data_IF_724814886632
#
_entry.id   IF_724814886632
#
_cell.length_a   1.000
_cell.length_b   1.000
_cell.length_c   1.000
_cell.angle_alpha   90.00
_cell.angle_beta   90.00
_cell.angle_gamma   90.00
#
_symmetry.space_group_name_H-M   'P 1'
#
loop_
_entity.id
_entity.type
_entity.pdbx_description
1 polymer ?
#
# COMPACT_ATOMS: atom_id res chain seq x y z
N UNK A 1 -17.77 5.92 14.70
CA UNK A 1 -18.20 5.09 14.29
C UNK A 1 -17.55 3.79 14.49
N UNK A 2 -15.92 3.68 14.34
CA UNK A 2 -15.08 2.07 14.54
C UNK A 2 -15.13 1.10 13.81
N UNK A 3 -14.61 0.12 13.87
CA UNK A 3 -14.72 -0.87 13.09
C UNK A 3 -16.39 -1.96 12.67
N UNK A 4 -17.08 -1.89 13.80
CA UNK A 4 -18.35 -2.47 13.72
C UNK A 4 -19.47 -1.99 12.53
N UNK A 5 -18.78 -0.31 11.64
CA UNK A 5 -19.72 0.14 10.93
C UNK A 5 -18.71 -0.42 9.79
N UNK A 6 -17.70 -1.29 9.08
CA UNK A 6 -16.79 -1.59 8.31
C UNK A 6 -16.90 -3.27 8.21
N UNK A 7 -17.56 -3.88 9.25
CA UNK A 7 -17.35 -5.55 9.26
C UNK A 7 -18.01 -6.11 8.25
N UNK A 8 -19.12 -5.51 7.46
CA UNK A 8 -19.95 -5.94 5.88
C UNK A 8 -19.17 -6.10 5.41
N UNK A 9 -17.49 -5.55 4.92
CA UNK A 9 -16.71 -5.10 4.04
C UNK A 9 -15.68 -6.13 4.30
N UNK A 10 -15.37 -6.71 5.41
CA UNK A 10 -14.37 -7.35 5.66
C UNK A 10 -14.30 -8.47 6.30
N UNK A 11 -13.38 -9.83 5.17
CA UNK A 11 -13.51 -10.90 5.41
C UNK A 11 -11.70 -10.95 6.23
N UNK A 12 -12.55 -11.86 7.01
CA UNK A 12 -11.57 -12.18 8.61
C UNK A 12 -10.21 -12.50 8.30
N UNK A 13 -9.10 -12.34 8.82
CA UNK A 13 -8.03 -13.70 8.24
C UNK A 13 -8.31 -14.75 8.46
N UNK A 14 -7.88 -16.01 7.83
CA UNK A 14 -8.25 -17.40 7.84
C UNK A 14 -7.55 -18.03 9.13
N UNK A 15 -8.17 -18.69 9.44
CA UNK A 15 -7.83 -19.61 10.92
C UNK A 15 -6.28 -20.15 10.83
N UNK A 16 -6.29 -20.72 9.60
CA UNK A 16 -4.81 -21.41 9.15
C UNK A 16 -3.65 -20.56 9.07
N UNK A 17 -3.71 -19.16 9.02
CA UNK A 17 -3.06 -18.06 9.37
C UNK A 17 -3.24 -17.89 10.38
N UNK A 18 -3.78 -17.47 11.17
CA UNK A 18 -3.87 -17.28 12.83
C UNK A 18 -4.18 -18.60 13.57
N UNK A 19 -3.82 -19.79 13.14
CA UNK A 19 -3.31 -21.16 13.60
C UNK A 19 -1.70 -21.15 13.68
N UNK A 20 -0.95 -20.24 12.97
CA UNK A 20 0.70 -20.35 12.91
C UNK A 20 0.96 -20.19 14.64
N UNK A 21 2.05 -21.27 14.58
CA UNK A 21 2.77 -21.16 16.04
C UNK A 21 4.15 -21.90 15.49
N UNK A 22 5.15 -21.29 16.44
CA UNK A 22 6.26 -21.93 16.42
C UNK A 22 6.35 -23.43 17.13
N UNK A 23 7.16 -24.32 16.54
CA UNK A 23 7.77 -25.90 17.70
C UNK A 23 8.47 -25.37 18.99
N UNK A 24 9.25 -24.26 18.88
CA UNK A 24 10.50 -24.01 19.96
C UNK A 24 9.55 -22.97 21.11
N UNK A 25 9.14 -23.29 22.14
CA UNK A 25 9.10 -22.77 23.55
C UNK A 25 9.21 -21.05 23.73
N UNK A 26 10.64 -20.99 23.23
CA UNK A 26 11.59 -19.60 23.16
C UNK A 26 11.19 -18.48 21.36
N UNK A 27 10.68 -19.18 20.86
CA UNK A 27 10.40 -18.13 19.78
C UNK A 27 9.28 -17.56 20.35
N UNK A 28 9.49 -16.24 20.17
CA UNK A 28 8.49 -14.80 20.20
C UNK A 28 7.74 -14.26 18.54
N UNK A 29 6.79 -15.34 18.09
CA UNK A 29 6.87 -14.26 16.58
C UNK A 29 5.74 -13.73 16.75
N UNK A 30 5.89 -12.34 15.57
CA UNK A 30 4.83 -11.32 16.14
C UNK A 30 3.62 -11.72 15.71
N UNK A 31 3.06 -12.85 15.32
CA UNK A 31 1.56 -12.84 15.50
C UNK A 31 0.80 -13.19 16.90
N UNK A 32 1.65 -12.95 18.01
CA UNK A 32 1.45 -13.63 19.18
C UNK A 32 0.99 -11.99 19.83
N UNK A 33 1.82 -10.71 19.09
CA UNK A 33 1.63 -9.52 19.38
C UNK A 33 0.00 -8.84 18.31
N UNK A 34 -0.53 -9.65 17.61
CA UNK A 34 -1.42 -9.24 16.36
C UNK A 34 -2.97 -9.87 17.28
N UNK A 35 -3.90 -8.83 17.33
CA UNK A 35 -5.07 -8.94 17.81
C UNK A 35 -6.01 -9.01 16.40
N UNK A 36 -7.36 -10.07 16.62
CA UNK A 36 -8.27 -10.35 15.35
C UNK A 36 -9.64 -10.19 16.20
N UNK A 37 -10.00 -9.99 17.19
CA UNK A 37 -11.01 -9.41 18.22
C UNK A 37 -11.55 -8.05 18.19
N UNK A 38 -12.87 -7.56 18.14
CA UNK A 38 -12.81 -6.36 17.88
C UNK A 38 -11.94 -5.67 19.08
N UNK A 39 -12.25 -6.09 20.51
CA UNK A 39 -11.39 -5.64 21.77
C UNK A 39 -10.11 -5.28 21.54
N UNK A 40 -9.34 -5.97 20.43
CA UNK A 40 -8.19 -5.46 20.30
C UNK A 40 -7.67 -4.22 19.08
N UNK A 41 -8.39 -4.26 18.39
CA UNK A 41 -8.73 -3.34 17.83
C UNK A 41 -8.66 -1.59 18.32
N UNK A 42 -9.80 -1.50 19.80
CA UNK A 42 -9.71 -0.62 19.96
C UNK A 42 -8.74 0.21 21.29
N UNK A 43 -7.69 -0.85 21.54
CA UNK A 43 -6.03 -0.51 21.97
C UNK A 43 -4.66 -0.81 21.19
N UNK A 44 -5.32 -1.09 19.83
CA UNK A 44 -4.27 -1.96 18.77
C UNK A 44 -3.57 0.29 18.26
N UNK A 45 -3.12 0.11 18.36
CA UNK A 45 -1.99 1.87 17.59
C UNK A 45 -1.66 1.64 15.73
N UNK A 46 -1.60 0.34 15.17
CA UNK A 46 -1.76 0.04 14.47
C UNK A 46 -2.91 -1.03 13.40
N UNK A 47 -3.54 -0.36 12.23
CA UNK A 47 -4.28 -1.52 12.00
C UNK A 47 -3.52 -1.77 10.59
N UNK A 48 -3.73 -3.92 10.00
CA UNK A 48 -3.17 -4.20 9.12
C UNK A 48 -4.71 -4.95 8.27
N UNK A 49 -4.74 -3.91 7.09
CA UNK A 49 -5.73 -4.39 5.85
C UNK A 49 -5.12 -5.22 4.73
N UNK A 50 -5.85 -6.05 4.25
CA UNK A 50 -5.58 -6.65 2.72
C UNK A 50 -6.51 -6.06 2.00
N UNK A 51 -6.16 -5.87 0.13
CA UNK A 51 -7.22 -5.36 -0.92
C UNK A 51 -6.52 -6.95 -1.76
N UNK A 52 -7.44 -7.82 -1.84
CA UNK A 52 -7.07 -8.70 -2.80
C UNK A 52 -7.44 -8.91 -3.94
N UNK A 53 -6.71 -8.04 -4.59
CA UNK A 53 -6.85 -7.83 -5.90
C UNK A 53 -6.00 -7.42 -6.99
N UNK A 54 -6.51 -7.44 -8.19
CA UNK A 54 -5.46 -7.47 -9.33
C UNK A 54 -6.11 -6.83 -10.80
N UNK A 55 -7.66 -6.57 -10.31
CA UNK A 55 -8.36 -6.09 -11.75
C UNK A 55 -7.47 -4.91 -12.90
N UNK A 56 -7.35 -3.99 -11.73
CA UNK A 56 -6.59 -2.51 -12.27
C UNK A 56 -5.69 -3.18 -12.72
N UNK A 57 -4.29 -4.03 -12.56
CA UNK A 57 -3.12 -4.82 -12.76
C UNK A 57 -3.91 -5.24 -14.80
N UNK A 58 -5.06 -6.06 -13.91
CA UNK A 58 -5.59 -6.29 -15.44
C UNK A 58 -5.92 -5.61 -17.08
N UNK A 59 -6.63 -4.67 -16.61
CA UNK A 59 -7.30 -3.85 -17.37
C UNK A 59 -5.78 -2.80 -17.87
N UNK A 60 -4.99 -2.31 -17.08
CA UNK A 60 -3.79 -2.04 -17.64
C UNK A 60 -3.17 -2.99 -18.54
N UNK A 61 -3.20 -4.47 -18.99
CA UNK A 61 -2.76 -5.50 -19.36
C UNK A 61 -1.29 -5.98 -19.01
N UNK A 62 -0.82 -5.57 -17.19
CA UNK A 62 0.01 -6.02 -16.67
C UNK A 62 0.00 -7.85 -16.06
N UNK A 63 0.80 -8.39 -15.76
CA UNK A 63 0.57 -9.75 -14.95
C UNK A 63 -0.10 -9.52 -13.97
N UNK A 64 -1.26 -10.13 -13.98
CA UNK A 64 -1.85 -11.06 -12.76
C UNK A 64 -1.78 -11.69 -11.70
N UNK A 65 -2.05 -11.97 -10.13
CA UNK A 65 -1.57 -12.75 -9.57
C UNK A 65 -1.17 -11.86 -8.02
N UNK A 66 -1.71 -10.81 -7.80
CA UNK A 66 -1.11 -9.64 -6.81
C UNK A 66 -1.97 -9.83 -5.76
N UNK A 67 -3.44 -10.53 -6.33
CA UNK A 67 -4.21 -10.45 -4.98
C UNK A 67 -4.36 -11.58 -4.60
N UNK A 68 -3.19 -12.46 -4.41
CA UNK A 68 -2.62 -13.50 -3.59
C UNK A 68 -1.79 -12.85 -2.67
N UNK A 69 -1.44 -11.53 -2.69
CA UNK A 69 -0.10 -11.33 -1.74
C UNK A 69 -0.10 -10.64 -0.18
N UNK A 70 -1.72 -10.08 0.27
CA UNK A 70 -1.82 -10.16 1.40
C UNK A 70 -2.03 -11.13 2.08
N UNK A 71 -2.06 -12.37 1.82
CA UNK A 71 -2.29 -13.52 2.64
C UNK A 71 -1.04 -14.57 2.82
N UNK A 72 -0.50 -14.21 1.63
CA UNK A 72 1.50 -14.82 1.78
C UNK A 72 2.04 -14.01 2.09
N UNK A 73 2.32 -12.22 2.46
CA UNK A 73 2.53 -11.75 3.35
C UNK A 73 2.25 -11.91 4.54
N UNK A 74 1.42 -12.13 5.11
CA UNK A 74 1.34 -12.38 6.52
C UNK A 74 1.28 -13.73 7.11
N UNK A 75 1.62 -14.56 5.96
CA UNK A 75 2.20 -16.43 6.06
C UNK A 75 3.59 -15.95 6.97
N UNK A 76 4.67 -14.92 5.83
CA UNK A 76 5.84 -14.55 6.24
C UNK A 76 6.23 -13.72 7.43
N UNK A 77 5.46 -12.66 7.29
CA UNK A 77 5.24 -11.52 8.31
C UNK A 77 5.20 -11.74 9.87
N UNK A 78 4.30 -13.14 10.16
CA UNK A 78 3.79 -13.16 11.37
C UNK A 78 4.85 -14.86 12.21
N UNK A 79 5.80 -14.90 11.77
CA UNK A 79 6.79 -15.95 11.68
C UNK A 79 8.00 -15.30 12.14
N UNK A 80 8.20 -13.51 12.16
CA UNK A 80 9.40 -12.95 12.51
C UNK A 80 9.17 -12.60 13.52
N UNK A 81 10.79 -12.94 14.31
CA UNK A 81 10.98 -12.66 16.03
C UNK A 81 10.53 -11.48 16.11
N UNK A 82 9.77 -11.15 17.98
CA UNK A 82 9.69 -9.95 18.08
C UNK A 82 10.09 -9.63 19.05
N UNK A 83 11.39 -8.41 19.57
CA UNK A 83 11.70 -8.13 21.12
C UNK A 83 10.61 -8.76 21.80
N UNK A 84 11.50 -9.06 22.37
CA UNK A 84 11.02 -9.78 24.74
C UNK A 84 10.20 -8.84 24.84
N UNK A 85 10.33 -7.41 24.74
CA UNK A 85 9.71 -6.39 25.43
C UNK A 85 9.38 -5.38 24.72
N UNK A 86 8.53 -5.99 23.34
CA UNK A 86 7.32 -4.99 22.35
C UNK A 86 6.13 -4.55 22.98
N UNK A 87 6.07 -3.02 23.05
CA UNK A 87 4.82 -2.57 23.13
C UNK A 87 3.90 -2.26 22.10
N UNK A 88 4.61 -3.14 21.10
CA UNK A 88 3.71 -2.87 19.67
C UNK A 88 2.13 -3.42 19.66
N UNK A 89 1.30 -2.71 19.31
CA UNK A 89 -0.12 -3.39 19.67
C UNK A 89 -0.82 -3.61 17.87
N UNK A 90 -1.04 -4.06 17.68
CA UNK A 90 -1.82 -4.45 15.97
C UNK A 90 -3.06 -5.18 16.25
N UNK A 91 -3.55 -4.38 15.57
CA UNK A 91 -4.96 -5.11 15.00
C UNK A 91 -4.68 -5.69 13.60
N UNK A 92 -5.42 -7.06 13.20
CA UNK A 92 -5.25 -7.06 11.56
C UNK A 92 -7.10 -6.86 11.52
N UNK A 93 -7.25 -6.37 10.55
CA UNK A 93 -8.60 -5.98 10.01
C UNK A 93 -9.27 -7.17 9.15
N UNK A 94 -8.41 -7.99 8.38
CA UNK A 94 -8.14 -9.34 7.68
C UNK A 94 -8.34 -8.70 6.23
N UNK A 95 -8.85 -8.91 5.17
CA UNK A 95 -9.29 -8.30 3.50
C UNK A 95 -10.38 -7.77 3.46
N UNK A 96 -10.32 -6.58 2.50
CA UNK A 96 -11.59 -6.29 1.88
C UNK A 96 -12.12 -7.54 1.27
N UNK A 97 -13.27 -8.13 0.98
CA UNK A 97 -14.29 -8.83 0.40
C UNK A 97 -14.48 -8.27 -1.02
N UNK A 98 -13.94 -9.03 -1.68
CA UNK A 98 -13.29 -8.06 -3.40
C UNK A 98 -14.11 -9.40 -4.21
N UNK A 99 -15.05 -10.76 -3.85
CA UNK A 99 -16.09 -11.37 -4.57
C UNK A 99 -17.34 -10.95 -4.30
N UNK A 100 -17.86 -10.37 -2.99
CA UNK A 100 -19.30 -9.63 -3.29
C UNK A 100 -18.93 -8.76 -4.28
N UNK A 101 -18.33 -8.28 -4.58
CA UNK A 101 -18.41 -6.82 -5.76
C UNK A 101 -18.19 -7.45 -7.07
N UNK A 102 -18.12 -8.49 -7.56
CA UNK A 102 -17.29 -9.08 -8.54
C UNK A 102 -19.15 -10.04 -8.93
N UNK A 103 -19.28 -10.33 -7.79
CA UNK A 103 -21.03 -11.38 -8.18
C UNK A 103 -22.04 -10.61 -8.67
N UNK A 104 -22.26 -9.37 -8.37
CA UNK A 104 -23.52 -8.51 -8.26
C UNK A 104 -24.14 -8.76 -9.89
N UNK A 105 -25.09 -8.95 -10.05
CA UNK A 105 -25.64 -9.37 -11.25
C UNK A 105 -26.36 -7.62 -12.00
N UNK A 106 -25.93 -8.14 -13.37
CA UNK A 106 -26.14 -6.96 -13.76
C UNK A 106 -27.88 -5.81 -13.44
N UNK A 107 -28.65 -7.11 -13.11
CA UNK A 107 -30.00 -5.94 -12.52
C UNK A 107 -30.16 -6.10 -11.19
N UNK A 108 -29.09 -6.05 -10.57
CA UNK A 108 -29.22 -5.66 -9.21
C UNK A 108 -28.82 -4.05 -9.34
N UNK A 109 -27.58 -4.26 -9.97
CA UNK A 109 -27.00 -2.53 -10.05
C UNK A 109 -28.02 -1.54 -10.25
N UNK A 110 -28.72 -1.67 -10.91
CA UNK A 110 -29.75 -0.37 -11.69
C UNK A 110 -30.86 0.58 -10.58
N UNK A 111 -30.35 -0.46 -8.91
CA UNK A 111 -31.51 0.13 -8.18
C UNK A 111 -30.77 1.09 -6.99
N UNK A 112 -29.12 0.51 -6.44
CA UNK A 112 -29.02 1.32 -5.42
C UNK A 112 -27.50 2.08 -5.25
N UNK A 113 -26.70 2.06 -6.67
CA UNK A 113 -24.63 2.14 -6.55
C UNK A 113 -24.93 2.95 -7.45
N UNK A 114 -23.79 3.77 -7.10
CA UNK A 114 -23.20 5.33 -8.00
C UNK A 114 -22.37 5.12 -8.87
N UNK A 115 -21.84 3.31 -8.61
CA UNK A 115 -20.87 2.70 -9.39
C UNK A 115 -21.00 1.29 -9.95
N UNK A 116 -21.61 1.19 -11.37
CA UNK A 116 -21.43 0.11 -11.88
C UNK A 116 -20.39 -1.30 -11.93
N UNK A 117 -19.05 -0.38 -11.87
CA UNK A 117 -17.51 -1.03 -11.93
C UNK A 117 -17.55 -1.53 -10.85
N UNK A 118 -17.25 -2.77 -10.50
CA UNK A 118 -16.38 -3.96 -9.29
C UNK A 118 -15.60 -2.97 -8.62
N UNK A 119 -14.56 -2.67 -9.81
CA UNK A 119 -13.25 -2.33 -8.85
C UNK A 119 -13.35 -0.66 -8.06
N UNK A 120 -14.34 0.28 -8.53
CA UNK A 120 -14.89 1.03 -8.01
C UNK A 120 -15.43 0.91 -6.52
N UNK A 121 -16.03 0.07 -6.77
CA UNK A 121 -17.03 -0.55 -5.68
C UNK A 121 -15.61 -1.04 -4.39
N UNK A 122 -15.12 -1.97 -4.91
CA UNK A 122 -13.92 -2.33 -3.90
C UNK A 122 -13.11 -0.97 -3.35
N UNK A 123 -12.06 -0.14 -4.37
CA UNK A 123 -12.19 1.19 -3.85
C UNK A 123 -12.95 1.92 -2.62
N UNK A 124 -14.22 2.12 -3.07
CA UNK A 124 -15.10 2.78 -1.78
C UNK A 124 -15.23 1.84 -0.80
N UNK A 125 -14.92 0.48 -0.67
CA UNK A 125 -15.02 -0.33 0.85
C UNK A 125 -13.72 0.09 0.87
N UNK A 126 -12.77 0.02 0.38
CA UNK A 126 -11.48 -0.04 1.04
C UNK A 126 -11.52 1.55 1.57
N UNK A 127 -11.66 2.60 1.21
CA UNK A 127 -11.34 4.05 1.43
C UNK A 127 -12.40 4.32 2.69
N UNK A 128 -13.77 3.55 2.70
CA UNK A 128 -14.58 3.69 3.68
C UNK A 128 -13.74 2.86 5.16
N UNK A 129 -13.07 1.57 4.59
CA UNK A 129 -12.53 1.24 6.31
C UNK A 129 -11.12 2.00 6.72
N UNK A 130 -10.27 2.40 5.62
CA UNK A 130 -8.96 3.22 5.77
C UNK A 130 -9.46 4.31 6.35
N UNK A 131 -10.20 4.93 6.14
CA UNK A 131 -10.86 6.49 6.57
C UNK A 131 -11.57 6.06 8.38
N UNK A 132 -12.13 4.86 8.09
CA UNK A 132 -12.52 4.88 9.81
C UNK A 132 -11.60 4.14 10.71
N UNK A 133 -10.26 4.13 10.40
CA UNK A 133 -8.97 3.68 11.33
C UNK A 133 -8.63 4.88 11.34
N UNK A 134 -8.08 5.93 10.36
CA UNK A 134 -7.72 6.95 10.04
C UNK A 134 -8.77 7.69 11.40
N UNK A 135 -9.87 8.01 11.06
CA UNK A 135 -10.47 8.93 11.96
C UNK A 135 -10.47 8.46 13.95
N UNK A 136 -10.47 6.95 14.29
CA UNK A 136 -10.36 6.59 14.63
C UNK A 136 -8.91 6.57 15.75
N UNK A 137 -7.63 6.86 14.97
CA UNK A 137 -6.80 7.61 15.58
C UNK A 137 -5.60 6.42 14.90
N UNK A 138 -5.40 5.62 14.00
CA UNK A 138 -4.80 4.58 13.98
C UNK A 138 -3.80 4.67 12.86
N UNK A 139 -2.73 4.17 13.14
CA UNK A 139 -1.81 4.22 11.41
C UNK A 139 -2.17 3.00 10.65
N UNK A 140 -2.21 3.20 9.49
CA UNK A 140 -3.06 1.58 8.65
C UNK A 140 -2.05 1.25 7.92
N UNK A 141 -1.62 -0.10 7.66
CA UNK A 141 -0.68 -0.77 6.86
C UNK A 141 -1.28 -1.22 6.12
N UNK A 142 -1.12 -1.16 4.73
CA UNK A 142 -2.23 -1.94 3.23
C UNK A 142 -1.20 -2.83 2.91
N UNK A 143 -2.10 -4.31 2.78
CA UNK A 143 -1.19 -4.90 1.93
C UNK A 143 -2.09 -5.07 0.61
N UNK A 144 -1.60 -4.93 0.15
CA UNK A 144 -2.25 -4.33 -1.66
C UNK A 144 -2.13 -5.47 -2.47
N UNK A 145 -2.66 -5.70 -3.61
CA UNK A 145 -2.75 -6.26 -4.84
C UNK A 145 -2.34 -5.04 -5.71
N UNK A 146 -3.05 -4.43 -6.83
CA UNK A 146 -2.42 -3.74 -8.02
C UNK A 146 -2.85 -2.42 -7.37
N UNK A 147 -1.65 -1.22 -7.84
CA UNK A 147 -1.24 -0.09 -7.54
C UNK A 147 -2.72 0.57 -7.63
N UNK A 148 -3.48 0.74 -8.19
CA UNK A 148 -4.70 1.07 -8.31
C UNK A 148 -5.37 1.44 -6.99
N UNK A 149 -5.20 0.74 -6.15
CA UNK A 149 -5.99 0.67 -4.87
C UNK A 149 -5.18 2.32 -3.81
N UNK A 150 -3.88 2.47 -4.14
CA UNK A 150 -3.43 3.85 -3.67
C UNK A 150 -4.82 5.07 -4.18
N UNK A 151 -5.68 5.34 -4.82
CA UNK A 151 -6.59 6.24 -5.19
C UNK A 151 -7.29 5.71 -3.74
N UNK A 152 -7.99 4.45 -3.54
CA UNK A 152 -8.65 4.11 -2.44
C UNK A 152 -7.95 5.04 -1.02
N UNK A 153 -6.54 4.92 -0.71
CA UNK A 153 -5.79 5.03 0.40
C UNK A 153 -5.60 6.56 0.65
N UNK A 154 -5.31 6.95 -0.80
CA UNK A 154 -5.18 8.66 -0.39
C UNK A 154 -6.05 9.28 -0.36
N UNK A 155 -7.07 9.03 -1.08
CA UNK A 155 -8.99 9.20 -0.74
C UNK A 155 -9.13 9.73 0.29
N UNK A 156 -9.14 8.19 1.17
CA UNK A 156 -9.63 7.89 2.84
C UNK A 156 -8.44 9.22 3.66
N UNK A 157 -7.18 9.31 3.60
CA UNK A 157 -6.64 10.16 4.01
C UNK A 157 -7.02 11.59 4.07
N UNK A 158 -7.42 11.66 2.37
CA UNK A 158 -7.82 13.27 2.00
C UNK A 158 -8.73 13.64 2.64
N UNK A 159 -10.22 12.57 2.95
CA UNK A 159 -11.59 12.46 3.44
C UNK A 159 -11.01 12.56 4.90
N UNK A 160 -10.29 12.74 5.73
CA UNK A 160 -10.17 12.57 7.22
C UNK A 160 -9.40 13.73 7.87
N UNK A 161 -8.08 14.39 6.68
CA UNK A 161 -7.60 15.81 7.03
C UNK A 161 -7.41 17.03 5.74
N UNK A 162 -7.55 18.07 6.77
CA UNK A 162 -7.37 19.53 5.64
C UNK A 162 -6.52 19.57 4.34
N UNK A 163 -5.12 18.72 4.94
CA UNK A 163 -3.92 18.59 3.84
C UNK A 163 -3.34 17.59 4.37
N UNK A 164 -2.99 17.30 3.07
CA UNK A 164 -1.94 15.79 3.35
C UNK A 164 -1.02 15.96 2.42
N UNK A 165 0.34 15.04 2.45
CA UNK A 165 1.60 14.80 1.64
C UNK A 165 0.98 13.26 1.22
N UNK A 166 1.72 13.31 -0.25
CA UNK A 166 1.57 11.70 -1.06
C UNK A 166 3.08 11.45 -1.16
N UNK A 167 3.79 10.49 -0.92
CA UNK A 167 4.95 9.94 -1.42
C UNK A 167 4.71 8.43 -1.93
N UNK A 168 4.75 8.60 -3.27
CA UNK A 168 4.64 7.65 -4.57
C UNK A 168 5.99 7.25 -4.61
N UNK A 169 6.60 6.05 -4.26
CA UNK A 169 7.80 5.32 -4.24
C UNK A 169 7.71 4.47 -5.26
N UNK A 170 7.98 4.53 -6.82
CA UNK A 170 7.60 3.69 -7.39
C UNK A 170 8.46 4.05 -9.09
N UNK A 171 8.82 3.27 -9.96
CA UNK A 171 9.14 3.10 -11.10
C UNK A 171 8.62 3.71 -12.11
N UNK A 172 7.14 4.03 -12.05
CA UNK A 172 5.92 4.91 -12.79
C UNK A 172 5.35 5.56 -11.79
N UNK A 173 4.91 6.72 -13.28
CA UNK A 173 3.88 7.85 -12.86
C UNK A 173 2.51 7.65 -12.42
N UNK A 174 2.20 6.44 -12.62
CA UNK A 174 0.52 6.30 -12.23
C UNK A 174 -0.34 7.29 -12.89
N UNK A 175 -0.44 8.20 -13.44
CA UNK A 175 -0.73 9.50 -13.89
C UNK A 175 -1.31 9.36 -15.51
N UNK A 176 -1.60 8.44 -16.06
CA UNK A 176 -2.01 8.05 -17.32
C UNK A 176 -3.61 8.49 -17.48
N UNK A 177 -3.58 8.80 -18.58
CA UNK A 177 -5.19 9.11 -19.33
C UNK A 177 -5.70 7.98 -19.26
N UNK A 178 -6.89 7.83 -18.73
CA UNK A 178 -7.98 6.75 -19.38
C UNK A 178 -9.12 7.26 -18.44
N UNK A 179 -10.02 6.18 -18.97
CA UNK A 179 -11.82 6.64 -18.40
C UNK A 179 -11.73 6.00 -17.40
N UNK A 180 -11.66 4.47 -17.40
CA UNK A 180 -11.40 3.21 -16.69
C UNK A 180 -10.19 3.70 -15.52
N UNK A 181 -10.89 3.27 -14.62
CA UNK A 181 -9.47 3.05 -12.91
C UNK A 181 -8.65 1.86 -13.86
N UNK A 182 -7.13 1.85 -13.71
CA UNK A 182 -6.39 0.60 -13.97
C UNK A 182 -5.37 0.91 -12.94
N UNK A 183 -3.88 0.08 -12.99
CA UNK A 183 -3.15 0.64 -11.88
C UNK A 183 -2.42 1.10 -12.29
N UNK A 184 -2.32 1.77 -13.45
CA UNK A 184 -1.71 2.91 -14.26
C UNK A 184 -2.35 4.78 -14.30
N UNK A 185 -3.50 4.35 -13.51
CA UNK A 185 -4.19 6.09 -13.26
C UNK A 185 -4.43 6.45 -11.68
N UNK A 186 -4.31 5.65 -10.72
CA UNK A 186 -5.02 5.89 -9.60
C UNK A 186 -4.46 7.53 -9.20
N UNK A 187 -3.19 7.87 -9.39
CA UNK A 187 -3.11 9.48 -9.03
C UNK A 187 -3.04 10.16 -10.04
N UNK A 188 -3.60 9.94 -11.63
CA UNK A 188 -4.62 11.12 -12.30
C UNK A 188 -6.00 11.33 -11.64
N UNK A 189 -6.48 10.40 -11.43
CA UNK A 189 -8.24 10.23 -10.76
C UNK A 189 -8.12 11.13 -9.56
N UNK A 190 -6.76 10.77 -8.56
CA UNK A 190 -6.87 11.73 -7.44
C UNK A 190 -6.74 12.99 -7.28
N UNK A 191 -5.66 13.88 -8.56
CA UNK A 191 -5.77 15.10 -8.94
C UNK A 191 -7.20 15.46 -9.60
N UNK A 192 -7.88 14.61 -10.54
CA UNK A 192 -8.97 15.41 -11.02
C UNK A 192 -9.94 15.09 -10.39
N UNK A 193 -9.70 13.99 -9.07
CA UNK A 193 -11.43 14.83 -8.28
C UNK A 193 -11.05 15.23 -6.85
N UNK A 194 -9.99 16.26 -7.15
CA UNK A 194 -8.83 16.95 -5.92
C UNK A 194 -8.95 16.52 -4.55
N UNK A 195 -8.81 15.18 -4.35
CA UNK A 195 -8.27 14.24 -3.35
C UNK A 195 -6.57 14.61 -3.04
N UNK A 196 -5.70 14.53 -4.80
CA UNK A 196 -4.59 15.17 -4.40
C UNK A 196 -4.15 16.59 -4.83
N UNK A 197 -3.52 17.36 -4.14
CA UNK A 197 -2.64 18.55 -4.90
C UNK A 197 -1.36 17.77 -5.36
N UNK A 198 -1.19 18.55 -6.59
CA UNK A 198 0.29 18.07 -7.27
C UNK A 198 1.15 18.81 -6.51
N UNK A 199 1.50 19.56 -5.98
CA UNK A 199 2.16 20.22 -5.11
C UNK A 199 2.35 19.64 -3.93
N UNK A 200 1.84 18.34 -3.15
CA UNK A 200 1.87 17.64 -2.15
C UNK A 200 2.52 16.61 -2.66
N UNK A 201 2.63 16.24 -4.06
CA UNK A 201 2.60 14.80 -4.50
C UNK A 201 4.14 14.74 -4.53
N UNK A 202 5.13 13.85 -4.37
CA UNK A 202 6.16 13.46 -4.20
C UNK A 202 6.17 11.99 -5.03
N UNK A 203 6.95 11.56 -6.38
CA UNK A 203 7.13 10.62 -6.89
C UNK A 203 8.74 10.35 -7.25
N UNK A 204 8.88 9.44 -6.45
CA UNK A 204 10.61 8.64 -6.35
C UNK A 204 10.82 7.67 -7.11
N UNK A 205 11.68 7.29 -7.15
CA UNK A 205 12.50 6.21 -8.42
C UNK A 205 11.85 6.39 -9.81
N UNK A 206 11.29 7.04 -10.14
CA UNK A 206 11.03 7.21 -11.45
C UNK A 206 11.55 7.08 -12.32
N UNK A 207 11.64 6.28 -13.49
CA UNK A 207 12.39 5.82 -14.60
C UNK A 207 12.20 6.25 -15.81
N UNK A 208 12.65 7.54 -16.72
CA UNK A 208 12.30 8.01 -17.33
C UNK A 208 11.82 7.39 -18.64
N UNK A 209 12.74 6.13 -19.33
CA UNK A 209 12.55 4.83 -20.28
C UNK A 209 11.26 4.23 -20.05
N UNK A 210 10.40 3.79 -19.04
CA UNK A 210 9.10 3.34 -18.61
C UNK A 210 7.69 4.30 -18.54
N UNK A 211 8.01 5.56 -18.64
CA UNK A 211 7.26 6.42 -18.66
C UNK A 211 6.89 7.36 -20.08
N UNK A 212 5.66 7.77 -20.44
CA UNK A 212 5.60 8.94 -21.39
C UNK A 212 6.26 10.18 -20.92
N UNK A 213 6.99 10.81 -21.78
CA UNK A 213 7.46 11.89 -21.67
C UNK A 213 6.08 13.20 -21.26
N UNK A 214 4.74 12.89 -22.41
CA UNK A 214 4.30 14.11 -21.80
C UNK A 214 3.16 13.88 -20.63
N UNK A 215 3.55 12.55 -19.87
CA UNK A 215 3.13 12.64 -18.33
C UNK A 215 3.88 12.92 -17.50
N UNK A 216 5.00 12.94 -18.17
CA UNK A 216 6.68 13.89 -16.69
C UNK A 216 6.23 14.86 -16.67
N UNK A 217 5.89 15.56 -18.21
CA UNK A 217 5.81 16.74 -18.21
C UNK A 217 4.98 17.27 -18.02
N UNK A 218 4.10 16.74 -18.21
CA UNK A 218 2.35 17.56 -17.69
C UNK A 218 2.31 17.39 -16.05
N UNK A 219 2.62 16.03 -15.06
CA UNK A 219 2.90 16.26 -13.50
C UNK A 219 3.77 17.33 -13.07
N UNK A 220 4.90 17.41 -13.82
CA UNK A 220 5.67 18.80 -13.18
C UNK A 220 5.51 20.09 -13.28
N UNK A 221 4.72 20.04 -14.61
CA UNK A 221 4.28 21.38 -14.98
C UNK A 221 3.05 21.62 -14.07
N UNK A 222 2.19 20.86 -13.38
CA UNK A 222 1.00 20.95 -12.62
C UNK A 222 1.78 21.16 -11.12
N UNK A 223 3.09 21.03 -10.93
CA UNK A 223 3.60 21.14 -9.33
C UNK A 223 3.88 19.80 -9.02
N UNK A 224 4.13 18.51 -9.43
CA UNK A 224 4.00 16.89 -9.01
C UNK A 224 5.61 16.91 -9.02
N UNK A 225 6.38 16.52 -7.64
CA UNK A 225 7.97 16.70 -7.39
C UNK A 225 8.31 15.35 -7.76
N UNK A 226 9.16 15.02 -9.15
CA UNK A 226 9.81 13.52 -9.80
C UNK A 226 11.50 13.37 -9.07
N UNK A 227 11.26 12.35 -8.66
CA UNK A 227 12.50 12.30 -8.34
C UNK A 227 13.09 10.68 -8.94
N UNK A 228 14.20 11.35 -10.40
CA UNK A 228 14.27 10.32 -11.07
C UNK A 228 15.63 9.01 -10.32
N UNK A 229 15.30 7.86 -11.04
CA UNK A 229 16.29 6.86 -10.12
C UNK A 229 17.48 7.31 -10.60
N UNK A 230 17.96 7.53 -11.64
CA UNK A 230 19.94 7.91 -12.41
C UNK A 230 19.99 8.94 -11.00
N UNK A 231 19.02 10.22 -10.86
CA UNK A 231 19.40 11.50 -10.00
C UNK A 231 19.82 10.65 -8.55
N UNK A 232 18.76 10.12 -8.25
CA UNK A 232 18.36 9.53 -6.40
C UNK A 232 19.61 8.22 -6.55
N UNK A 233 20.17 7.59 -6.65
CA UNK A 233 21.16 6.65 -7.60
C UNK A 233 22.90 7.77 -7.30
N UNK A 234 23.10 8.86 -7.52
CA UNK A 234 23.76 9.45 -8.05
C UNK A 234 23.88 10.08 -6.21
N UNK A 235 23.12 10.81 -5.93
CA UNK A 235 22.97 12.00 -4.68
C UNK A 235 23.07 11.12 -3.77
N UNK A 236 22.58 9.67 -3.58
CA UNK A 236 22.56 8.82 -2.30
C UNK A 236 20.81 9.02 -2.12
N UNK A 237 20.17 7.54 -2.20
CA UNK A 237 18.69 7.47 -1.95
C UNK A 237 18.25 7.46 -0.56
N UNK A 238 19.19 7.29 0.59
CA UNK A 238 18.51 8.11 1.68
C UNK A 238 18.71 9.68 2.28
N UNK A 239 19.65 10.58 1.21
CA UNK A 239 19.85 11.72 0.98
C UNK A 239 18.33 12.55 0.23
N UNK A 240 18.84 11.89 -0.75
CA UNK A 240 17.12 12.44 -1.30
C UNK A 240 15.81 12.35 -1.10
N UNK A 241 15.63 11.59 -0.08
CA UNK A 241 14.65 11.03 0.13
C UNK A 241 14.15 12.03 1.68
N UNK A 242 15.56 12.35 2.68
CA UNK A 242 15.67 13.11 3.55
C UNK A 242 14.76 14.48 3.27
N UNK A 243 15.60 15.05 2.15
CA UNK A 243 14.68 16.33 1.45
C UNK A 243 13.41 16.16 1.42
N UNK A 244 12.36 15.13 0.56
CA UNK A 244 11.10 14.95 0.35
C UNK A 244 10.75 14.76 2.14
N UNK A 245 10.96 14.28 3.06
CA UNK A 245 10.88 13.88 4.64
C UNK A 245 10.69 15.58 5.45
N UNK A 246 11.64 16.16 4.54
CA UNK A 246 12.24 17.67 5.28
C UNK A 246 10.99 18.75 4.81
N UNK A 247 10.75 18.67 3.67
CA UNK A 247 9.76 19.60 2.56
C UNK A 247 8.27 18.89 3.26
N UNK A 248 7.36 17.86 3.31
CA UNK A 248 6.60 17.96 3.83
C UNK A 248 5.75 18.44 5.08
N UNK A 249 7.26 18.46 5.63
CA UNK A 249 6.94 19.09 7.51
C UNK A 249 5.96 17.99 8.44
N UNK A 250 5.07 18.89 9.09
CA UNK A 250 4.29 17.96 10.01
C UNK A 250 3.03 17.82 9.62
N UNK A 251 2.81 17.93 8.14
CA UNK A 251 1.50 17.44 6.82
C UNK A 251 1.57 15.77 7.61
N UNK A 252 0.59 15.35 7.64
CA UNK A 252 -0.16 13.74 7.66
C UNK A 252 0.15 13.13 6.07
N UNK A 253 0.92 12.11 6.01
CA UNK A 253 1.41 11.83 4.41
C UNK A 253 0.91 10.08 4.63
N UNK A 254 0.80 9.82 3.56
CA UNK A 254 0.93 8.69 2.55
C UNK A 254 1.91 8.26 2.25
N UNK A 255 2.37 6.98 2.56
CA UNK A 255 3.75 6.38 1.78
C UNK A 255 2.99 5.26 0.97
N UNK A 256 3.38 4.85 0.09
CA UNK A 256 2.83 4.09 -1.54
C UNK A 256 3.97 3.64 -1.27
N UNK A 257 4.23 1.99 -1.55
CA UNK A 257 5.51 1.72 -2.10
C UNK A 257 5.10 0.45 -3.17
N UNK A 258 5.44 0.78 -4.25
CA UNK A 258 5.08 -0.21 -5.53
C UNK A 258 6.60 -0.95 -5.85
N UNK A 259 5.84 -2.23 -5.46
CA UNK A 259 7.36 -3.54 -5.62
C UNK A 259 7.92 -2.85 -6.43
N UNK A 260 7.72 -3.00 -7.47
CA UNK A 260 8.45 -3.06 -9.32
C UNK A 260 9.14 -1.53 -9.24
N UNK A 261 9.28 -0.39 -8.12
CA UNK A 261 10.70 0.27 -7.97
C UNK A 261 12.01 -0.27 -7.89
N UNK A 262 11.91 -1.74 -7.15
CA UNK A 262 13.29 -2.76 -6.66
C UNK A 262 13.68 -3.13 -8.07
N UNK A 263 14.40 -3.70 -7.70
CA UNK A 263 15.38 -4.06 -8.84
C UNK A 263 15.00 -5.36 -8.49
N UNK A 264 14.88 -6.32 -9.87
CA UNK A 264 14.46 -8.09 -9.96
C UNK A 264 15.74 -9.03 -9.29
N UNK A 265 16.54 -8.78 -8.94
CA UNK A 265 17.84 -9.44 -7.73
C UNK A 265 16.74 -9.27 -6.49
N UNK A 266 16.38 -8.52 -6.24
CA UNK A 266 15.65 -8.02 -4.86
C UNK A 266 14.27 -8.83 -4.30
N UNK A 267 13.60 -8.13 -5.74
CA UNK A 267 12.13 -8.06 -5.75
C UNK A 267 11.79 -8.77 -7.26
N UNK A 268 11.67 -10.15 -7.86
CA UNK A 268 11.48 -10.74 -8.68
C UNK A 268 10.06 -10.63 -8.78
N UNK A 269 9.22 -10.92 -7.99
CA UNK A 269 7.35 -10.62 -7.97
C UNK A 269 6.87 -10.11 -8.10
N UNK A 270 6.85 -9.38 -9.13
CA UNK A 270 6.00 -8.42 -9.46
C UNK A 270 5.50 -8.38 -11.09
N UNK A 271 4.58 -7.15 -11.33
CA UNK A 271 3.92 -7.37 -12.57
C UNK A 271 5.07 -6.85 -13.24
N UNK A 272 5.68 -5.98 -13.29
CA UNK A 272 6.96 -4.71 -14.08
C UNK A 272 7.99 -4.72 -13.90
N UNK A 273 8.43 -5.94 -13.67
CA UNK A 273 9.95 -6.39 -13.03
C UNK A 273 11.16 -6.11 -13.97
N UNK A 274 12.06 -5.70 -13.54
CA UNK A 274 13.12 -4.75 -14.16
C UNK A 274 14.33 -5.30 -13.75
N UNK A 275 15.63 -5.52 -14.25
CA UNK A 275 16.78 -5.45 -13.39
C UNK A 275 17.58 -3.80 -13.03
N UNK A 276 17.47 -2.77 -13.54
CA UNK A 276 17.35 -1.58 -12.46
C UNK A 276 16.18 -1.08 -11.76
N UNK A 277 17.00 -0.65 -10.85
CA UNK A 277 15.68 -0.10 -9.25
C UNK A 277 16.48 0.11 -8.12
N UNK A 278 15.78 0.70 -7.29
CA UNK A 278 16.17 0.66 -5.92
C UNK A 278 16.57 -0.67 -5.91
N UNK A 279 17.68 -1.05 -4.82
CA UNK A 279 17.62 -2.11 -3.68
C UNK A 279 17.22 -2.49 -2.66
N UNK A 280 16.25 -3.27 -2.04
CA UNK A 280 15.32 -3.84 -0.67
C UNK A 280 15.91 -3.21 0.58
N UNK A 281 17.87 -3.07 0.10
CA UNK A 281 18.21 -2.20 1.52
C UNK A 281 17.38 -0.76 1.90
N UNK A 282 17.93 -0.52 1.06
CA UNK A 282 17.56 0.80 0.41
C UNK A 282 16.27 1.71 0.85
N UNK A 283 15.37 0.55 0.30
CA UNK A 283 13.76 0.82 0.12
C UNK A 283 13.66 0.48 2.25
N UNK A 284 14.14 -0.43 2.67
CA UNK A 284 14.19 -0.43 3.99
C UNK A 284 14.58 0.54 4.72
N UNK A 285 15.61 1.28 4.51
CA UNK A 285 16.14 2.74 4.81
C UNK A 285 15.20 3.61 5.09
N UNK A 286 14.67 3.87 3.15
CA UNK A 286 13.64 4.72 3.19
C UNK A 286 12.53 4.43 4.11
N UNK A 287 11.83 3.19 4.31
CA UNK A 287 10.73 3.19 5.03
C UNK A 287 11.11 3.08 6.96
N UNK A 288 12.56 3.19 7.27
CA UNK A 288 12.88 3.01 8.97
C UNK A 288 13.04 4.80 8.60
N UNK A 289 13.26 5.35 8.15
CA UNK A 289 13.14 7.04 8.05
C UNK A 289 11.67 7.45 7.59
N UNK A 290 11.01 7.38 7.20
CA UNK A 290 9.61 7.65 7.21
C UNK A 290 8.75 7.37 8.57
N UNK A 291 9.28 6.29 9.15
CA UNK A 291 8.32 5.60 9.73
C UNK A 291 8.68 6.51 11.40
N UNK A 292 10.08 7.48 11.57
CA UNK A 292 10.47 8.24 12.37
C UNK A 292 9.92 9.67 12.64
N UNK A 293 8.93 9.65 11.62
CA UNK A 293 8.06 11.06 11.51
C UNK A 293 6.75 10.62 11.89
N UNK A 294 6.02 10.85 13.06
CA UNK A 294 4.83 10.94 13.58
C UNK A 294 3.43 10.82 12.89
N UNK A 295 3.60 11.91 11.76
CA UNK A 295 2.33 12.07 10.79
C UNK A 295 2.55 11.45 9.50
N UNK A 296 3.35 9.81 9.37
CA UNK A 296 3.00 9.24 8.88
C UNK A 296 1.94 8.28 9.59
N UNK A 297 0.82 8.47 8.10
CA UNK A 297 -0.79 7.61 8.53
C UNK A 297 -0.88 6.75 7.89
N UNK A 298 -0.29 6.22 6.73
CA UNK A 298 -0.51 5.56 5.94
C UNK A 298 0.95 4.65 5.38
N UNK A 299 1.28 3.40 5.31
CA UNK A 299 2.00 2.65 4.92
C UNK A 299 1.22 1.84 3.40
N UNK A 300 1.37 2.06 2.17
CA UNK A 300 0.96 0.74 1.72
C UNK A 300 1.80 0.08 1.01
N UNK A 301 1.88 -0.93 0.47
CA UNK A 301 2.55 -1.94 0.00
C UNK A 301 1.42 -2.66 -1.73
N UNK A 302 1.85 -2.31 -2.55
CA UNK A 302 1.45 -2.76 -4.08
C UNK A 302 2.28 -3.66 -4.78
N UNK A 303 1.39 -4.38 -5.80
CA UNK A 303 2.31 -4.73 -7.28
C UNK A 303 3.09 -6.22 -6.72
N UNK A 304 3.23 -6.10 -5.51
CA UNK A 304 3.51 -7.97 -4.95
C UNK A 304 2.97 -8.71 -5.41
N UNK A 305 3.78 -9.47 -6.72
CA UNK A 305 3.32 -10.96 -7.28
C UNK A 305 3.68 -12.26 -6.97
N UNK A 306 3.24 -13.44 -5.24
CA UNK A 306 3.25 -14.22 -5.65
C UNK A 306 3.23 -15.35 -6.64
N UNK A 307 2.75 -15.31 -7.90
CA UNK A 307 2.38 -16.17 -8.64
C UNK A 307 4.31 -16.02 -9.82
N UNK A 308 4.53 -14.95 -9.95
CA UNK A 308 5.98 -14.63 -10.56
C UNK A 308 6.96 -14.61 -9.48
N UNK A 309 7.03 -15.07 -8.09
CA UNK A 309 7.84 -14.97 -6.78
C UNK A 309 9.04 -15.84 -7.39
N UNK A 310 9.81 -15.60 -6.69
CA UNK A 310 11.22 -17.05 -6.75
C UNK A 310 11.54 -17.14 -4.90
N UNK A 311 11.35 -18.41 -4.68
CA UNK A 311 11.64 -18.67 -3.27
C UNK A 311 10.73 -17.97 -2.07
N UNK A 312 9.68 -17.18 -2.48
CA UNK A 312 9.08 -16.13 -1.64
C UNK A 312 9.90 -14.78 -1.51
N UNK A 313 10.74 -14.81 -2.21
CA UNK A 313 11.99 -13.57 -2.14
C UNK A 313 11.41 -12.47 -2.06
N UNK A 314 10.23 -11.92 -3.02
CA UNK A 314 9.73 -10.53 -2.74
C UNK A 314 8.80 -10.44 -1.45
N UNK A 315 7.97 -11.78 -1.21
CA UNK A 315 6.90 -11.89 -0.25
C UNK A 315 7.54 -11.33 1.25
N UNK A 316 8.94 -11.82 1.04
CA UNK A 316 9.89 -11.67 2.31
C UNK A 316 10.25 -10.72 2.76
N UNK A 317 10.78 -10.20 1.31
CA UNK A 317 11.53 -8.45 1.65
C UNK A 317 10.17 -8.28 1.76
N UNK A 318 8.60 -8.13 1.30
CA UNK A 318 8.09 -7.19 1.59
C UNK A 318 7.73 -7.20 3.78
N UNK A 319 7.66 -8.77 3.80
CA UNK A 319 7.55 -9.03 5.39
C UNK A 319 8.99 -8.11 6.16
N UNK A 320 9.82 -8.01 5.95
CA UNK A 320 11.36 -7.29 6.54
C UNK A 320 10.47 -5.89 6.64
N UNK A 321 10.40 -5.34 5.55
CA UNK A 321 9.81 -4.04 5.19
C UNK A 321 8.83 -3.50 6.68
N UNK A 322 7.86 -4.15 6.41
CA UNK A 322 6.79 -4.37 7.29
C UNK A 322 7.05 -4.23 9.07
N UNK A 323 7.71 -5.07 9.17
CA UNK A 323 9.11 -5.37 10.24
C UNK A 323 9.56 -4.14 10.96
N UNK A 324 10.69 -3.96 9.56
CA UNK A 324 10.97 -2.43 10.04
C UNK A 324 10.35 -1.51 10.30
N UNK A 325 9.31 -1.17 9.48
CA UNK A 325 8.36 0.03 9.66
C UNK A 325 7.46 -0.17 11.21
N UNK A 326 7.31 -1.43 11.58
CA UNK A 326 6.58 -1.85 13.15
C UNK A 326 7.73 -1.63 14.42
N UNK A 327 8.80 -1.77 14.10
CA UNK A 327 10.11 -1.53 15.03
C UNK A 327 10.75 0.06 14.86
N UNK A 328 10.74 0.51 13.95
CA UNK A 328 11.24 1.53 13.31
C UNK A 328 11.11 3.04 14.51
#
# INVERSE_FOLDING_TARGET
>A
MGIESIKEHLQPVSEKIKSLRSHDKHDHWLINEIGFKDVDYYTADHVLIGCPQHEGVQRNKGRIGAAEAPDKIRKQLYKLQMPENSEIKIFDAGNIKTDIYNNIAEDDILNEMESSDALNRIHDALTKAVETFLKDGKNVIVLGGGNDISFADVRALSNTVKESSVINVDAHLDMRLADEMTSGTPYRKLVEGNHLKPENFYEFGIRKENNSKKYLEDAENQGTHTFFLPDVLKEGVTTSFKRILDDIQDKPFFFGLDMDVIQAADAPGVSASSPMGLTGREVIDMVYLARQKENMRILEITETNPTYDIDDRTVKLVSQIIYCYLLG
#
